data_IF_702907492499
#
_entry.id   IF_702907492499
#
_cell.length_a   1.000
_cell.length_b   1.000
_cell.length_c   1.000
_cell.angle_alpha   90.00
_cell.angle_beta   90.00
_cell.angle_gamma   90.00
#
_symmetry.space_group_name_H-M   'P 1'
#
loop_
_entity.id
_entity.type
_entity.pdbx_description
1 polymer ?
#
# COMPACT_ATOMS: atom_id res chain seq x y z
N UNK A 1 -3.27 43.93 36.85
CA UNK A 1 -4.34 43.77 35.47
C UNK A 1 -3.46 43.59 33.98
N UNK A 2 -3.71 42.75 33.28
CA UNK A 2 -3.17 42.01 32.28
C UNK A 2 -3.35 43.63 31.30
N UNK A 3 -2.93 43.73 29.65
CA UNK A 3 -2.17 42.89 28.26
C UNK A 3 -2.01 43.79 27.44
N UNK A 4 -1.29 44.07 27.37
CA UNK A 4 -0.82 44.55 25.71
C UNK A 4 -0.42 43.43 25.00
N UNK A 5 -1.49 43.35 23.41
CA UNK A 5 -1.86 42.77 23.11
C UNK A 5 -1.03 43.33 21.76
N UNK A 6 0.22 41.95 21.24
CA UNK A 6 0.78 42.52 20.22
C UNK A 6 0.17 41.23 19.17
N UNK A 7 -0.36 42.07 18.13
CA UNK A 7 -0.92 41.20 16.70
C UNK A 7 0.65 40.96 16.06
N UNK A 8 0.85 39.85 15.75
CA UNK A 8 2.60 39.66 15.28
C UNK A 8 1.73 38.41 13.85
N UNK A 9 1.29 38.93 12.71
CA UNK A 9 1.47 38.59 11.76
C UNK A 9 2.58 37.00 11.49
N UNK A 10 2.69 36.37 11.47
CA UNK A 10 4.01 35.63 10.16
C UNK A 10 2.99 34.54 9.73
N UNK A 11 2.70 34.84 8.61
CA UNK A 11 2.74 33.60 7.39
C UNK A 11 4.11 32.97 7.19
N UNK A 12 4.32 31.75 6.86
CA UNK A 12 5.57 31.19 6.12
C UNK A 12 5.16 29.69 6.97
N UNK A 13 4.81 28.48 6.13
CA UNK A 13 5.11 27.28 5.97
C UNK A 13 6.08 26.86 6.40
N UNK A 14 5.98 26.14 7.72
CA UNK A 14 6.76 24.70 8.22
C UNK A 14 5.94 23.42 9.21
N UNK A 15 5.68 23.04 8.28
CA UNK A 15 5.55 21.92 9.44
C UNK A 15 6.47 21.13 9.85
N UNK A 16 6.93 21.68 10.43
CA UNK A 16 7.73 21.29 12.26
C UNK A 16 7.07 19.96 12.49
N UNK A 17 7.69 18.83 12.21
CA UNK A 17 7.77 17.52 12.57
C UNK A 17 8.55 17.39 13.74
N UNK A 18 7.62 17.56 14.75
CA UNK A 18 7.52 18.28 15.84
C UNK A 18 7.97 16.30 17.16
N UNK A 19 9.28 16.51 16.86
CA UNK A 19 10.25 14.85 17.39
C UNK A 19 10.32 15.42 18.97
N UNK A 20 8.99 15.63 19.74
CA UNK A 20 9.42 15.80 21.24
C UNK A 20 7.97 15.48 22.14
N UNK A 21 8.51 14.88 23.18
CA UNK A 21 7.39 14.55 24.48
C UNK A 21 6.28 13.58 24.11
N UNK A 22 6.99 12.85 24.31
CA UNK A 22 5.84 12.07 25.55
C UNK A 22 6.81 10.46 26.31
N UNK A 23 7.16 10.57 26.67
CA UNK A 23 7.86 9.21 27.57
C UNK A 23 7.21 9.18 29.02
N UNK A 24 6.06 8.21 28.74
CA UNK A 24 5.46 7.95 30.00
C UNK A 24 4.10 7.09 29.28
N UNK A 25 4.05 5.55 29.62
CA UNK A 25 3.81 4.40 28.98
C UNK A 25 3.93 3.54 27.81
N UNK A 26 4.30 2.80 28.10
CA UNK A 26 5.26 1.77 26.79
C UNK A 26 4.59 1.45 25.62
N UNK A 27 5.27 1.75 24.97
CA UNK A 27 4.92 1.18 23.24
C UNK A 27 4.36 2.50 21.99
N UNK A 28 5.54 3.16 22.01
CA UNK A 28 5.46 4.06 20.69
C UNK A 28 4.48 3.33 19.42
N UNK A 29 3.09 3.29 19.60
CA UNK A 29 2.50 2.66 18.31
C UNK A 29 3.01 3.59 17.12
N UNK A 30 4.08 3.32 16.03
CA UNK A 30 4.61 3.93 15.06
C UNK A 30 2.97 4.03 14.31
N UNK A 31 2.54 5.35 14.02
CA UNK A 31 1.39 5.55 13.20
C UNK A 31 1.90 5.82 11.75
N UNK A 32 1.71 4.96 10.59
CA UNK A 32 1.33 5.23 8.72
C UNK A 32 0.10 5.41 8.61
N UNK A 33 0.12 6.21 7.44
CA UNK A 33 -0.78 6.62 6.48
C UNK A 33 -1.32 5.77 6.26
N UNK A 34 -0.90 4.93 5.11
CA UNK A 34 -1.49 3.60 4.59
C UNK A 34 -0.75 2.44 4.21
N UNK A 35 -0.21 1.52 3.87
CA UNK A 35 -0.04 0.14 3.65
C UNK A 35 1.43 0.16 2.51
N UNK A 36 1.79 1.73 2.16
CA UNK A 36 2.76 1.37 0.93
C UNK A 36 3.36 2.35 2.35
N UNK A 37 3.33 3.14 3.28
CA UNK A 37 4.25 4.09 4.17
C UNK A 37 4.71 2.90 5.08
N UNK A 38 3.65 2.08 5.73
CA UNK A 38 4.13 1.17 6.76
C UNK A 38 4.95 -0.04 6.27
N UNK A 39 4.89 -0.11 4.53
CA UNK A 39 5.82 -1.50 4.13
C UNK A 39 7.24 -0.85 4.47
N UNK A 40 7.02 0.14 2.94
CA UNK A 40 8.19 0.73 2.67
C UNK A 40 9.52 1.12 3.95
N UNK A 41 8.50 1.79 5.21
CA UNK A 41 9.27 1.82 6.77
C UNK A 41 9.75 0.53 6.95
N UNK A 42 9.09 -0.67 6.99
CA UNK A 42 9.58 -1.70 7.86
C UNK A 42 10.04 -2.85 6.47
N UNK A 43 11.10 -2.50 5.38
CA UNK A 43 11.52 -2.85 4.90
C UNK A 43 11.25 -3.94 3.40
N UNK A 44 9.94 -3.30 3.21
CA UNK A 44 9.55 -4.08 2.47
C UNK A 44 9.81 -3.42 0.86
N UNK A 45 9.85 -4.22 -0.02
CA UNK A 45 9.67 -3.61 -1.53
C UNK A 45 8.52 -3.30 -2.23
N UNK A 46 8.27 -2.13 -2.66
CA UNK A 46 6.56 -2.15 -3.31
C UNK A 46 6.84 -2.63 -5.06
N UNK A 47 6.29 -3.15 -5.56
CA UNK A 47 6.53 -3.60 -6.92
C UNK A 47 5.59 -3.08 -8.05
N UNK A 48 4.40 -2.21 -7.52
CA UNK A 48 2.92 -1.95 -8.54
C UNK A 48 2.79 -0.42 -9.08
N UNK A 49 3.79 -0.11 -9.08
CA UNK A 49 4.82 1.24 -9.93
C UNK A 49 6.39 0.30 -10.74
N UNK A 50 6.81 -0.40 -10.08
CA UNK A 50 8.02 -0.91 -11.58
C UNK A 50 7.83 -1.60 -12.57
N UNK A 51 8.22 -0.60 -13.72
CA UNK A 51 8.29 -0.62 -14.70
C UNK A 51 8.99 -2.20 -15.26
N UNK A 52 8.46 -2.70 -16.52
CA UNK A 52 8.88 -4.13 -16.53
C UNK A 52 10.75 -4.42 -16.94
N UNK A 53 10.91 -3.18 -16.86
CA UNK A 53 13.06 -3.60 -17.36
C UNK A 53 13.23 -3.92 -15.44
N UNK A 54 12.73 -3.87 -14.52
CA UNK A 54 12.90 -4.15 -13.23
C UNK A 54 12.59 -5.41 -12.90
N UNK A 55 13.32 -6.41 -12.39
CA UNK A 55 13.87 -7.97 -12.01
C UNK A 55 12.03 -7.85 -10.92
N UNK A 56 12.21 -6.97 -10.03
CA UNK A 56 10.98 -7.74 -9.43
C UNK A 56 9.95 -6.27 -9.92
N UNK A 57 9.46 -6.28 -11.06
CA UNK A 57 8.43 -5.71 -11.94
C UNK A 57 7.08 -6.90 -11.29
N UNK A 58 5.78 -6.52 -11.77
CA UNK A 58 4.59 -7.89 -11.83
C UNK A 58 4.91 -8.64 -12.90
N UNK A 59 5.35 -8.23 -14.08
CA UNK A 59 5.42 -8.89 -15.40
C UNK A 59 6.96 -10.15 -15.12
N UNK A 60 7.61 -9.69 -14.39
CA UNK A 60 8.94 -10.39 -14.28
C UNK A 60 9.18 -11.63 -13.28
N UNK A 61 8.33 -11.16 -12.33
CA UNK A 61 7.87 -12.00 -10.99
C UNK A 61 6.64 -13.29 -11.91
N UNK A 62 5.94 -13.02 -12.98
CA UNK A 62 5.16 -14.17 -13.61
C UNK A 62 5.97 -14.86 -14.55
N UNK A 63 6.97 -14.57 -15.19
CA UNK A 63 7.83 -14.73 -16.34
C UNK A 63 8.88 -15.53 -15.85
N UNK A 64 9.47 -14.81 -14.36
CA UNK A 64 10.65 -15.85 -13.68
C UNK A 64 10.05 -16.85 -13.21
N UNK A 65 11.44 -17.55 -12.50
CA UNK A 65 11.39 -19.16 -12.01
C UNK A 65 10.80 -18.68 -10.57
N UNK A 66 10.46 -17.83 -10.59
CA UNK A 66 9.75 -17.46 -8.76
C UNK A 66 8.50 -18.22 -8.53
N UNK A 67 8.43 -19.53 -8.42
CA UNK A 67 7.45 -20.31 -7.91
C UNK A 67 6.05 -19.47 -7.04
N UNK A 68 7.15 -18.96 -6.10
CA UNK A 68 6.62 -18.36 -4.84
C UNK A 68 5.60 -17.55 -5.29
N UNK A 69 5.92 -16.50 -6.31
CA UNK A 69 5.18 -15.74 -6.60
C UNK A 69 3.34 -15.65 -7.24
N UNK A 70 3.90 -16.77 -8.17
CA UNK A 70 2.63 -17.18 -9.21
C UNK A 70 1.84 -18.21 -7.84
N UNK A 71 2.37 -18.55 -7.33
CA UNK A 71 1.75 -19.39 -6.00
C UNK A 71 0.50 -18.49 -5.18
N UNK A 72 1.51 -17.47 -4.60
CA UNK A 72 1.12 -16.35 -3.93
C UNK A 72 0.36 -15.62 -4.10
N UNK A 73 0.15 -15.00 -5.52
CA UNK A 73 -0.97 -14.55 -6.57
C UNK A 73 -2.20 -15.43 -6.47
N UNK A 74 -1.68 -16.79 -7.19
CA UNK A 74 -3.09 -17.93 -7.27
C UNK A 74 -4.09 -17.65 -5.80
N UNK A 75 -3.26 -18.11 -4.78
CA UNK A 75 -4.01 -18.30 -3.46
C UNK A 75 -4.92 -16.99 -3.17
N UNK A 76 -4.67 -15.58 -3.27
CA UNK A 76 -5.18 -14.31 -2.61
C UNK A 76 -5.95 -13.98 -3.95
N UNK A 77 -5.61 -14.02 -5.07
CA UNK A 77 -6.87 -13.84 -6.59
C UNK A 77 -7.93 -13.70 -5.89
N UNK A 78 -8.67 -14.31 -5.20
CA UNK A 78 -9.66 -13.95 -4.79
C UNK A 78 -10.30 -13.17 -3.87
N UNK A 79 -9.47 -12.66 -3.30
CA UNK A 79 -9.18 -11.68 -1.79
C UNK A 79 -9.04 -10.56 -2.52
N UNK A 80 -8.64 -10.09 -3.87
CA UNK A 80 -8.07 -9.38 -4.73
C UNK A 80 -9.46 -8.29 -5.16
N UNK A 81 -10.51 -7.76 -4.54
CA UNK A 81 -11.82 -7.23 -5.49
C UNK A 81 -11.60 -6.07 -6.21
N UNK A 82 -12.27 -6.14 -7.22
CA UNK A 82 -12.16 -5.18 -8.08
C UNK A 82 -12.82 -3.89 -8.57
N UNK A 83 -13.63 -4.02 -7.18
CA UNK A 83 -14.58 -3.07 -7.03
C UNK A 83 -13.64 -1.49 -6.78
N UNK A 84 -12.64 -1.61 -6.45
CA UNK A 84 -11.50 -0.37 -5.98
C UNK A 84 -10.77 0.09 -6.97
N UNK A 85 -10.96 -0.58 -8.41
CA UNK A 85 -10.70 -0.55 -9.68
C UNK A 85 -11.18 0.59 -10.97
N UNK A 86 -10.72 1.16 -11.70
CA UNK A 86 -11.63 1.73 -12.75
C UNK A 86 -12.14 0.90 -13.56
N UNK A 87 -12.98 1.85 -14.33
CA UNK A 87 -14.00 0.32 -15.35
C UNK A 87 -13.11 -0.39 -16.00
N UNK A 88 -12.38 0.24 -16.75
CA UNK A 88 -11.72 -0.28 -18.11
C UNK A 88 -10.59 -1.27 -17.73
N UNK A 89 -10.09 -1.09 -16.27
CA UNK A 89 -9.49 -2.30 -16.18
C UNK A 89 -10.29 -3.53 -15.33
N UNK A 90 -11.66 -3.16 -14.74
CA UNK A 90 -12.48 -4.02 -13.75
C UNK A 90 -13.21 -4.90 -15.33
N UNK A 91 -13.26 -4.15 -16.63
CA UNK A 91 -14.10 -4.68 -17.26
C UNK A 91 -12.69 -6.31 -17.84
N UNK A 92 -11.54 -5.63 -18.12
CA UNK A 92 -10.65 -6.93 -18.46
C UNK A 92 -10.28 -7.71 -17.41
N UNK A 93 -10.20 -7.60 -16.60
CA UNK A 93 -9.53 -8.32 -14.92
C UNK A 93 -10.29 -9.88 -15.55
N UNK A 94 -8.97 -10.93 -15.61
CA UNK A 94 -9.32 -11.97 -15.69
C UNK A 94 -9.98 -12.56 -14.41
N UNK A 95 -11.47 -13.25 -14.86
CA UNK A 95 -11.78 -13.79 -14.41
C UNK A 95 -11.75 -15.49 -14.02
N UNK A 96 -11.87 -15.70 -12.74
CA UNK A 96 -11.19 -17.20 -12.41
C UNK A 96 -12.30 -18.53 -12.83
N UNK A 97 -11.80 -19.43 -13.80
CA UNK A 97 -10.77 -19.78 -13.81
C UNK A 97 -10.18 -20.00 -14.85
N UNK A 98 -8.72 -19.00 -14.74
CA UNK A 98 -7.85 -18.30 -15.86
C UNK A 98 -6.64 -19.16 -15.80
N UNK A 99 -6.30 -19.30 -17.26
CA UNK A 99 -4.95 -19.75 -17.47
C UNK A 99 -4.05 -18.92 -16.93
N UNK A 100 -2.91 -18.70 -16.46
CA UNK A 100 -1.97 -17.66 -16.13
C UNK A 100 -0.88 -17.14 -17.67
N UNK A 101 -0.98 -18.24 -18.18
CA UNK A 101 -0.04 -18.23 -19.48
C UNK A 101 -1.10 -17.71 -20.47
N UNK A 102 -2.22 -17.75 -20.66
CA UNK A 102 -3.07 -16.99 -21.59
C UNK A 102 -3.49 -16.10 -21.51
N UNK A 103 -3.18 -15.40 -20.16
CA UNK A 103 -4.11 -13.99 -19.85
C UNK A 103 -3.08 -13.30 -19.18
N UNK A 104 -1.84 -13.51 -19.28
CA UNK A 104 -0.61 -12.97 -18.22
C UNK A 104 -0.63 -10.97 -18.63
N UNK A 105 -0.84 -10.62 -19.81
CA UNK A 105 -0.53 -9.26 -19.61
C UNK A 105 -1.70 -8.29 -19.22
N UNK A 106 -3.45 -9.17 -19.17
CA UNK A 106 -4.44 -8.99 -18.35
C UNK A 106 -3.80 -9.01 -16.69
N UNK A 107 -3.26 -10.22 -16.87
CA UNK A 107 -2.82 -9.94 -14.90
C UNK A 107 -1.71 -9.31 -14.34
N UNK A 108 -1.10 -9.11 -15.38
CA UNK A 108 0.34 -7.76 -15.04
C UNK A 108 -0.49 -6.32 -14.62
N UNK A 109 -1.58 -5.80 -15.71
CA UNK A 109 -2.05 -4.77 -15.68
C UNK A 109 -3.48 -4.82 -14.65
N UNK A 110 -3.92 -5.88 -14.69
CA UNK A 110 -4.64 -5.88 -13.09
C UNK A 110 -3.95 -6.35 -11.86
N UNK A 111 -2.78 -7.04 -11.78
CA UNK A 111 -2.20 -6.96 -10.18
C UNK A 111 -1.83 -5.30 -10.05
N UNK A 112 -1.28 -4.54 -11.08
CA UNK A 112 -0.82 -3.59 -10.89
C UNK A 112 -1.29 -2.22 -10.86
N UNK A 113 -2.44 -2.79 -11.21
CA UNK A 113 -2.97 -1.55 -10.94
C UNK A 113 -4.04 -1.96 -9.14
N UNK A 114 -4.16 -3.32 -9.02
CA UNK A 114 -4.57 -2.86 -7.92
C UNK A 114 -3.64 -3.22 -6.90
N UNK A 115 -2.59 -3.05 -6.93
CA UNK A 115 -1.08 -2.68 -5.72
C UNK A 115 -1.33 -1.35 -5.85
N UNK A 116 -1.30 -0.37 -6.97
CA UNK A 116 -1.65 1.32 -6.44
C UNK A 116 -2.98 1.37 -5.99
N UNK A 117 -3.91 1.12 -6.39
CA UNK A 117 -5.67 1.22 -5.78
C UNK A 117 -5.73 0.77 -4.69
N UNK A 118 -4.80 -0.20 -3.78
CA UNK A 118 -4.88 -0.70 -2.12
C UNK A 118 -3.54 -0.09 -1.93
N UNK A 119 -2.69 -0.06 -1.74
CA UNK A 119 -1.46 0.93 -1.36
C UNK A 119 -1.71 1.79 -0.90
N UNK A 120 -2.74 2.95 -1.13
CA UNK A 120 -3.26 4.17 -0.16
C UNK A 120 -4.73 3.55 1.02
N UNK A 121 -4.70 2.17 1.20
CA UNK A 121 -5.48 1.79 2.04
C UNK A 121 -4.54 1.98 3.39
N UNK A 122 -5.17 2.08 4.35
CA UNK A 122 -6.77 2.20 4.80
C UNK A 122 -6.38 4.31 4.26
N UNK A 123 -7.62 4.06 3.33
CA UNK A 123 -7.89 6.03 3.12
C UNK A 123 -8.00 6.90 4.41
N UNK A 124 -7.46 7.52 4.89
CA UNK A 124 -7.11 8.75 6.22
C UNK A 124 -8.52 9.22 5.43
N UNK A 125 -9.26 8.96 6.63
CA UNK A 125 -10.89 9.82 7.30
C UNK A 125 -10.41 11.11 8.27
N UNK A 126 -11.30 12.02 7.98
CA UNK A 126 -11.38 13.22 8.60
C UNK A 126 -10.83 13.02 10.18
N UNK A 127 -11.55 11.62 11.03
CA UNK A 127 -10.92 11.02 12.18
C UNK A 127 -10.12 10.41 12.73
N UNK A 128 -9.77 9.60 10.99
CA UNK A 128 -8.40 9.02 11.46
C UNK A 128 -7.34 8.99 10.18
N UNK A 129 -6.12 9.81 10.49
CA UNK A 129 -5.07 10.03 8.95
C UNK A 129 -3.97 9.12 9.44
N UNK A 130 -4.09 8.36 10.72
CA UNK A 130 -2.84 7.00 10.69
C UNK A 130 -3.30 6.38 11.38
N UNK A 131 -2.55 4.91 10.68
CA UNK A 131 -3.03 3.47 11.56
C UNK A 131 -1.82 3.13 11.89
N UNK A 132 -1.80 1.94 13.60
CA UNK A 132 -0.65 1.38 14.03
C UNK A 132 -0.92 -0.05 13.64
N UNK A 133 0.37 -0.18 13.68
CA UNK A 133 0.56 -1.82 13.35
C UNK A 133 -0.16 -2.40 13.08
N UNK A 134 -0.90 -2.87 14.22
CA UNK A 134 -1.90 -4.04 14.67
C UNK A 134 -3.00 -3.73 13.46
N UNK A 135 -3.80 -2.18 13.07
CA UNK A 135 -4.78 -1.91 12.93
C UNK A 135 -4.55 -2.18 11.25
N UNK A 136 -3.54 -2.46 10.61
CA UNK A 136 -2.79 -2.45 9.37
C UNK A 136 -2.69 -3.82 8.80
N UNK A 137 -2.41 -4.58 10.35
CA UNK A 137 -2.11 -5.79 9.49
C UNK A 137 -3.68 -7.12 10.30
N UNK A 138 -4.31 -6.33 11.02
CA UNK A 138 -6.01 -6.83 10.79
C UNK A 138 -6.97 -6.43 9.26
N UNK A 139 -6.31 -5.39 8.76
CA UNK A 139 -7.05 -4.84 7.68
C UNK A 139 -7.26 -6.49 6.62
N UNK A 140 -8.40 -6.94 6.01
CA UNK A 140 -8.73 -7.78 5.54
C UNK A 140 -7.84 -7.98 3.99
N UNK A 141 -6.92 -6.80 3.44
CA UNK A 141 -6.46 -6.65 2.28
C UNK A 141 -5.02 -6.68 2.57
N UNK A 142 -4.49 -6.73 3.58
CA UNK A 142 -3.42 -6.22 4.35
C UNK A 142 -2.57 -7.63 3.86
N UNK A 143 -2.80 -8.68 3.95
CA UNK A 143 -2.56 -10.22 3.86
C UNK A 143 -2.57 -10.28 2.13
N UNK A 144 -3.34 -9.86 1.36
CA UNK A 144 -3.45 -10.18 0.12
C UNK A 144 -2.29 -9.09 -0.52
N UNK A 145 -2.34 -8.02 0.01
CA UNK A 145 -1.15 -6.69 -0.29
C UNK A 145 0.25 -6.93 -0.30
N UNK A 146 0.41 -7.44 0.64
CA UNK A 146 1.85 -8.17 1.27
C UNK A 146 2.58 -9.29 0.45
N UNK A 147 1.27 -10.22 0.63
CA UNK A 147 1.76 -11.20 -0.43
C UNK A 147 2.15 -11.55 -2.14
N UNK A 148 1.03 -10.02 -2.43
CA UNK A 148 1.23 -9.93 -4.25
C UNK A 148 1.86 -8.38 -4.54
N UNK A 149 1.89 -7.45 -3.90
CA UNK A 149 2.47 -6.35 -4.01
C UNK A 149 3.86 -5.76 -3.33
N UNK A 150 3.97 -6.66 -2.52
CA UNK A 150 5.92 -6.63 -1.71
C UNK A 150 6.26 -7.86 -2.00
N UNK A 151 7.77 -7.64 -1.88
CA UNK A 151 9.12 -8.10 -1.63
C UNK A 151 9.78 -7.95 -0.66
N UNK A 152 9.88 -8.62 0.34
CA UNK A 152 11.27 -8.53 1.64
C UNK A 152 12.42 -7.68 0.92
N UNK A 153 13.47 -6.88 1.73
CA UNK A 153 14.35 -6.05 0.41
C UNK A 153 15.53 -7.69 1.37
#
# INVERSE_FOLDING_TARGET
>A
MSTLAYVGSAIAGTVAISLATAYALGAFDYKYENFLKYATGNGFVYIGDKGDDDSNSVKNLLEGSSSNYKENLGKKWLGMSDEILEEDVKSSSPKPPYSLESNKDKIVKFVEAWCQAISIKPTPTPDKKNWTEKEIKADKDWAAFEAVCLIKK
#
